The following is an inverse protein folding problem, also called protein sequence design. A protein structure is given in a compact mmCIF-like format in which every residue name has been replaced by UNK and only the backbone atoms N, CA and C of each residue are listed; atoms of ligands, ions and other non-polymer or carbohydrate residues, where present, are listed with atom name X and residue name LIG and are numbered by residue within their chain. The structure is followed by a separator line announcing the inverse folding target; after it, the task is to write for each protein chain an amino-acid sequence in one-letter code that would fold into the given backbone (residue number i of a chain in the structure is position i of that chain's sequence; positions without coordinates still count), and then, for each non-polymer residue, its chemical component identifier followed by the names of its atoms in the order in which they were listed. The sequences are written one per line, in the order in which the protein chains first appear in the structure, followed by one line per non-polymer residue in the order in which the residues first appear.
data_IF_349419907985
#
_entry.id   IF_349419907985
#
_cell.length_a   1.000
_cell.length_b   1.000
_cell.length_c   1.000
_cell.angle_alpha   90.00
_cell.angle_beta   90.00
_cell.angle_gamma   90.00
#
_symmetry.space_group_name_H-M   'P 1'
#
loop_
_entity.id
_entity.type
_entity.pdbx_description
1 polymer ?
#
# COMPACT_ATOMS: atom_id res chain seq x y z
N UNK A 1 -19.28 -14.43 11.36
CA UNK A 1 -19.79 -13.85 10.75
C UNK A 1 -18.36 -13.49 9.27
N UNK A 2 -19.02 -14.61 8.36
CA UNK A 2 -18.53 -14.18 7.43
C UNK A 2 -18.85 -12.85 6.47
N UNK A 3 -18.24 -11.75 6.21
CA UNK A 3 -18.98 -11.07 5.63
C UNK A 3 -18.26 -11.27 4.29
N UNK A 4 -19.34 -11.61 3.06
CA UNK A 4 -18.44 -12.11 1.61
C UNK A 4 -17.20 -11.49 1.39
N UNK A 5 -15.94 -11.89 1.42
CA UNK A 5 -15.12 -11.10 1.25
C UNK A 5 -14.66 -10.97 -0.25
N UNK A 6 -15.59 -9.63 -1.06
CA UNK A 6 -15.33 -9.90 -1.93
C UNK A 6 -14.24 -9.08 -2.92
N UNK A 7 -13.45 -8.90 -3.73
CA UNK A 7 -12.74 -8.46 -4.10
C UNK A 7 -12.82 -6.85 -4.19
N UNK A 8 -13.89 -6.04 -4.65
CA UNK A 8 -14.12 -4.67 -4.38
C UNK A 8 -14.13 -4.84 -3.20
N UNK A 9 -15.11 -4.98 -2.42
CA UNK A 9 -15.13 -4.70 -1.03
C UNK A 9 -13.58 -4.61 -0.07
N UNK A 10 -12.27 -5.24 -0.50
CA UNK A 10 -11.38 -5.62 0.20
C UNK A 10 -9.99 -3.94 -0.78
N UNK A 11 -10.78 -3.65 -1.95
CA UNK A 11 -10.27 -2.84 -2.35
C UNK A 11 -10.79 -1.25 -1.96
N UNK A 12 -12.16 -1.17 -1.84
CA UNK A 12 -12.93 -0.26 -0.86
C UNK A 12 -12.75 0.01 -0.05
N UNK A 13 -11.99 -0.92 1.41
CA UNK A 13 -11.27 -0.38 2.65
C UNK A 13 -9.89 -0.20 2.60
N UNK A 14 -9.07 -0.63 1.57
CA UNK A 14 -7.92 -0.23 1.62
C UNK A 14 -7.52 1.46 0.74
N UNK A 15 -8.31 1.32 -0.05
CA UNK A 15 -8.74 2.82 -0.57
C UNK A 15 -9.22 3.62 0.55
N UNK A 16 -9.67 3.46 1.47
CA UNK A 16 -10.35 4.40 2.48
C UNK A 16 -8.94 4.74 3.44
N UNK A 17 -8.16 4.46 3.46
CA UNK A 17 -7.15 4.69 4.32
C UNK A 17 -6.33 5.81 3.12
N UNK A 18 -5.82 5.14 2.27
CA UNK A 18 -5.45 6.08 1.31
C UNK A 18 -5.48 6.32 -0.24
N UNK A 19 -7.20 7.25 0.13
CA UNK A 19 -7.96 7.80 -0.85
C UNK A 19 -7.18 8.58 -2.09
N UNK A 20 -6.05 9.32 -1.82
CA UNK A 20 -5.68 9.85 -2.84
C UNK A 20 -4.07 9.37 -3.35
N UNK A 21 -4.02 8.13 -3.28
CA UNK A 21 -3.11 7.33 -3.81
C UNK A 21 -3.36 6.43 -5.20
N UNK A 22 -3.26 7.01 -6.29
CA UNK A 22 -4.23 6.44 -7.36
C UNK A 22 -3.12 5.54 -8.07
N UNK A 23 -1.92 5.55 -7.70
CA UNK A 23 -0.81 4.44 -8.22
C UNK A 23 -0.75 3.08 -7.72
N UNK A 24 -1.12 3.82 -6.50
CA UNK A 24 -0.65 2.26 -5.49
C UNK A 24 -2.24 1.68 -5.33
N UNK A 25 -3.18 2.86 -5.68
CA UNK A 25 -4.87 1.68 -5.34
C UNK A 25 -4.87 0.94 -6.97
N UNK A 26 -4.21 1.79 -7.82
CA UNK A 26 -4.23 0.13 -9.39
C UNK A 26 -3.26 -0.57 -9.01
N UNK A 27 -2.51 -0.25 -8.42
CA UNK A 27 -1.01 -1.29 -8.44
C UNK A 27 -1.58 -3.04 -7.32
N UNK A 28 -1.94 -2.29 -6.15
CA UNK A 28 -3.05 -3.31 -4.79
C UNK A 28 -4.16 -4.31 -6.02
N UNK A 29 -4.95 -3.35 -7.24
CA UNK A 29 -6.26 -3.68 -7.63
C UNK A 29 -5.69 -4.86 -8.72
N UNK A 30 -4.75 -4.68 -9.30
CA UNK A 30 -3.90 -5.81 -10.58
C UNK A 30 -3.74 -6.71 -9.96
N UNK A 31 -2.82 -7.07 -9.18
CA UNK A 31 -2.23 -7.82 -8.21
C UNK A 31 -3.27 -8.80 -7.68
N UNK A 32 -4.12 -7.80 -6.35
CA UNK A 32 -5.30 -8.83 -5.99
C UNK A 32 -6.08 -9.39 -7.03
N UNK A 33 -6.27 -8.57 -8.31
CA UNK A 33 -7.53 -9.44 -9.62
C UNK A 33 -6.76 -10.65 -9.79
N UNK A 34 -5.36 -10.52 -10.42
CA UNK A 34 -4.72 -11.96 -10.45
C UNK A 34 -4.59 -12.92 -9.03
N UNK A 35 -4.27 -12.57 -7.76
CA UNK A 35 -4.76 -13.57 -6.62
C UNK A 35 -5.96 -14.49 -6.61
N UNK A 36 -7.03 -13.29 -6.92
CA UNK A 36 -8.60 -13.51 -6.24
C UNK A 36 -8.66 -15.22 -6.48
N UNK A 37 -8.83 -15.35 -7.37
CA UNK A 37 -9.00 -17.20 -8.30
C UNK A 37 -8.48 -18.09 -7.48
N UNK A 38 -7.14 -17.69 -7.08
CA UNK A 38 -6.21 -18.17 -6.43
C UNK A 38 -6.76 -18.28 -4.32
N UNK A 39 -6.98 -17.51 -4.16
CA UNK A 39 -7.60 -17.09 -2.98
C UNK A 39 -8.63 -17.75 -2.58
N UNK A 40 -9.88 -17.92 -3.51
CA UNK A 40 -11.04 -18.76 -3.65
C UNK A 40 -10.42 -19.99 -3.34
N UNK A 41 -9.76 -20.63 -4.31
CA UNK A 41 -9.75 -22.12 -4.03
C UNK A 41 -8.76 -22.34 -3.03
N UNK A 42 -7.71 -21.91 -2.55
CA UNK A 42 -6.52 -21.65 -1.42
C UNK A 42 -6.87 -20.80 -0.14
N UNK A 43 -8.47 -21.35 0.56
CA UNK A 43 -8.72 -20.28 1.81
C UNK A 43 -7.62 -20.04 3.00
N UNK A 44 -6.73 -21.03 2.81
CA UNK A 44 -5.67 -20.53 4.29
C UNK A 44 -5.22 -19.24 4.02
N UNK A 45 -4.55 -18.65 2.86
CA UNK A 45 -4.17 -17.59 2.17
C UNK A 45 -5.14 -16.09 2.88
N UNK A 46 -6.38 -16.34 3.47
CA UNK A 46 -6.99 -15.33 3.42
C UNK A 46 -7.30 -15.47 5.17
N UNK A 47 -6.67 -15.97 5.75
CA UNK A 47 -6.61 -16.45 7.43
C UNK A 47 -5.76 -15.34 8.10
N UNK A 48 -5.81 -15.12 9.35
CA UNK A 48 -4.90 -14.14 9.69
C UNK A 48 -4.50 -12.50 9.26
N UNK A 49 -5.84 -12.15 8.47
CA UNK A 49 -6.09 -11.12 8.05
C UNK A 49 -4.28 -10.73 7.01
N UNK A 50 -4.19 -12.03 6.55
CA UNK A 50 -3.06 -11.91 5.52
C UNK A 50 -2.61 -10.84 4.58
N UNK A 51 -3.97 -10.77 3.92
CA UNK A 51 -3.83 -9.53 2.45
C UNK A 51 -4.02 -8.20 3.27
N UNK A 52 -4.86 -7.81 4.34
CA UNK A 52 -4.79 -6.50 4.97
C UNK A 52 -3.22 -6.31 5.72
N UNK A 53 -2.53 -7.11 6.05
CA UNK A 53 -1.01 -7.14 6.47
C UNK A 53 -0.19 -6.85 5.39
N UNK A 54 -0.30 -7.87 4.02
CA UNK A 54 0.20 -7.22 3.22
C UNK A 54 0.21 -6.12 2.32
N UNK A 55 -0.96 -5.41 2.30
CA UNK A 55 -1.23 -4.24 1.52
C UNK A 55 -0.59 -3.00 2.56
N UNK A 56 -0.18 -3.34 4.03
CA UNK A 56 -0.04 -2.18 5.06
C UNK A 56 1.54 -2.27 5.13
N UNK A 57 2.02 -1.18 4.55
CA UNK A 57 3.65 -1.26 4.92
C UNK A 57 4.08 -1.29 5.96
N UNK A 58 5.33 -1.83 6.61
CA UNK A 58 5.32 -2.25 7.78
C UNK A 58 5.79 -1.05 8.57
N UNK A 59 6.27 -0.12 7.77
CA UNK A 59 6.72 1.39 7.99
C UNK A 59 7.07 2.42 6.87
N UNK A 60 6.59 3.44 7.25
CA UNK A 60 6.88 4.54 6.11
C UNK A 60 7.39 5.69 6.70
N UNK A 61 8.95 6.27 6.38
CA UNK A 61 9.46 7.11 6.83
C UNK A 61 9.74 8.54 5.92
N UNK A 62 9.03 9.30 6.44
CA UNK A 62 8.56 10.92 5.47
C UNK A 62 9.88 11.99 6.21
N UNK A 63 11.24 12.80 5.68
CA UNK A 63 11.72 13.60 6.47
C UNK A 63 12.18 14.45 5.33
N UNK A 64 12.76 15.75 5.96
CA UNK A 64 13.18 16.89 5.36
C UNK A 64 14.61 16.73 5.08
N UNK A 65 15.05 16.45 3.55
CA UNK A 65 16.39 17.47 2.76
C UNK A 65 16.73 18.18 3.00
N UNK A 66 17.63 19.39 3.58
CA UNK A 66 17.95 20.32 3.18
C UNK A 66 19.71 20.43 2.46
N UNK A 67 19.79 21.37 1.54
CA UNK A 67 21.13 21.18 0.67
C UNK A 67 20.91 22.40 0.17
N UNK A 68 21.79 22.77 -0.84
CA UNK A 68 22.48 24.30 -0.81
C UNK A 68 22.97 24.05 -2.87
N UNK A 69 22.07 24.84 -3.41
CA UNK A 69 22.96 24.67 -4.66
C UNK A 69 23.82 25.51 -5.25
N UNK A 70 24.10 25.40 -6.71
CA UNK A 70 25.18 25.58 -7.39
C UNK A 70 25.18 27.82 -7.31
N UNK A 71 24.26 28.51 -6.85
CA UNK A 71 23.95 29.54 -6.74
C UNK A 71 23.63 30.39 -5.56
N UNK A 72 24.28 29.23 -4.22
CA UNK A 72 24.17 29.55 -2.64
C UNK A 72 23.14 29.69 -1.73
N UNK A 73 21.97 29.01 -3.11
CA UNK A 73 20.49 29.05 -2.16
C UNK A 73 20.24 28.05 -1.02
N UNK A 74 19.75 27.96 -0.01
CA UNK A 74 19.22 26.69 0.50
C UNK A 74 17.78 26.34 -0.17
N UNK A 75 18.03 24.69 -0.61
CA UNK A 75 17.04 24.33 -1.00
C UNK A 75 15.99 23.11 -0.29
N UNK A 76 14.91 23.18 0.07
CA UNK A 76 14.39 22.07 1.20
C UNK A 76 13.39 21.02 0.24
N UNK A 77 13.70 20.36 -0.23
CA UNK A 77 13.15 19.05 -0.03
C UNK A 77 12.36 17.52 1.05
N UNK A 78 11.41 17.40 0.27
CA UNK A 78 10.70 15.87 1.63
C UNK A 78 11.25 14.87 0.17
N UNK A 79 11.35 13.97 1.35
CA UNK A 79 12.21 12.64 0.54
C UNK A 79 11.60 10.78 1.85
N UNK A 80 11.24 10.31 1.41
CA UNK A 80 10.70 9.28 1.88
C UNK A 80 11.60 8.32 1.69
N UNK A 81 11.27 7.23 2.58
CA UNK A 81 11.69 5.57 2.75
C UNK A 81 10.56 4.49 3.12
N UNK A 82 9.83 3.57 2.64
CA UNK A 82 8.78 2.83 2.73
C UNK A 82 9.52 1.36 2.78
N UNK A 83 9.42 0.94 3.67
CA UNK A 83 9.67 -0.46 4.26
C UNK A 83 8.84 -1.38 4.37
N UNK A 84 8.29 -1.90 3.13
CA UNK A 84 7.02 -2.72 2.98
C UNK A 84 6.84 -3.91 3.53
N UNK A 85 7.71 -4.55 3.41
CA UNK A 85 7.77 -6.04 3.78
C UNK A 85 9.46 -6.51 4.35
N UNK A 86 9.48 -6.80 5.46
CA UNK A 86 10.70 -7.77 5.63
C UNK A 86 10.61 -9.48 6.38
#
# INVERSE_FOLDING_TARGET
MDQTYSLESFLNHVQKRDPNQTEFAQAVREVMTTLWPFLEQNPKYRQMSLLERLVEPERVIQFRVVWVDDRNQVQVNRAWRVQFSS
#
